data_IF_673207271951
#
_entry.id   IF_673207271951
#
_cell.length_a   1.000
_cell.length_b   1.000
_cell.length_c   1.000
_cell.angle_alpha   90.00
_cell.angle_beta   90.00
_cell.angle_gamma   90.00
#
_symmetry.space_group_name_H-M   'P 1'
#
loop_
_entity.id
_entity.type
_entity.pdbx_description
1 polymer ?
#
# COMPACT_ATOMS: atom_id res chain seq x y z
N UNK A 1 -24.21 -24.13 20.40
CA UNK A 1 -24.92 -23.33 19.15
C UNK A 1 -24.18 -22.48 18.70
N UNK A 2 -23.28 -22.22 17.61
CA UNK A 2 -22.80 -21.30 16.50
C UNK A 2 -23.70 -20.97 15.80
N UNK A 3 -23.48 -19.27 15.85
CA UNK A 3 -24.31 -17.98 15.51
C UNK A 3 -23.75 -18.05 14.35
N UNK A 4 -24.27 -18.37 12.67
CA UNK A 4 -23.66 -18.33 11.51
C UNK A 4 -24.23 -16.87 11.39
N UNK A 5 -22.92 -15.94 11.20
CA UNK A 5 -23.17 -14.66 10.68
C UNK A 5 -22.81 -14.90 9.52
N UNK A 6 -24.17 -15.05 8.83
CA UNK A 6 -24.45 -14.26 7.13
C UNK A 6 -24.56 -12.89 7.33
N UNK A 7 -23.46 -12.47 6.70
CA UNK A 7 -23.19 -11.18 6.38
C UNK A 7 -23.78 -10.79 5.51
N UNK A 8 -25.16 -10.28 5.28
CA UNK A 8 -25.99 -9.87 3.90
C UNK A 8 -24.62 -7.85 3.47
N UNK A 9 -24.49 -8.76 2.37
CA UNK A 9 -23.92 -7.94 1.54
C UNK A 9 -24.66 -6.42 0.91
N UNK A 10 -24.96 -5.93 1.95
CA UNK A 10 -25.72 -4.96 0.96
C UNK A 10 -24.79 -3.86 0.38
N UNK A 11 -25.82 -3.26 -0.76
CA UNK A 11 -24.64 -2.25 -1.74
C UNK A 11 -24.45 -0.96 -1.17
N UNK A 12 -24.85 -0.84 0.07
CA UNK A 12 -23.56 0.35 0.73
C UNK A 12 -22.63 0.11 1.34
N UNK A 13 -21.95 -1.10 1.67
CA UNK A 13 -20.99 -1.66 2.06
C UNK A 13 -19.93 -1.87 1.93
N UNK A 14 -20.02 -1.97 -0.16
CA UNK A 14 -18.98 -2.60 -1.10
C UNK A 14 -17.99 -2.24 -0.79
N UNK A 15 -17.82 -0.52 -0.44
CA UNK A 15 -16.97 0.38 -0.45
C UNK A 15 -16.01 -0.25 0.82
N UNK A 16 -16.65 -0.27 2.18
CA UNK A 16 -15.80 -0.81 2.78
C UNK A 16 -15.76 -2.25 3.64
N UNK A 17 -16.20 -2.83 2.33
CA UNK A 17 -15.85 -4.46 2.30
C UNK A 17 -14.66 -4.73 1.80
N UNK A 18 -14.27 -4.07 0.72
CA UNK A 18 -13.09 -4.07 -0.20
C UNK A 18 -12.32 -3.24 0.75
N UNK A 19 -12.29 -2.10 1.15
CA UNK A 19 -11.31 -1.42 2.75
C UNK A 19 -10.89 -2.54 3.50
N UNK A 20 -11.78 -3.35 3.68
CA UNK A 20 -11.12 -4.25 5.24
C UNK A 20 -10.91 -5.33 4.87
N UNK A 21 -11.05 -5.53 3.13
CA UNK A 21 -10.14 -7.19 2.55
C UNK A 21 -8.77 -6.58 2.35
N UNK A 22 -8.52 -4.80 1.36
CA UNK A 22 -7.11 -5.14 1.03
C UNK A 22 -6.68 -4.00 2.28
N UNK A 23 -6.88 -4.14 3.48
CA UNK A 23 -6.54 -3.45 4.88
C UNK A 23 -5.88 -4.73 4.91
N UNK A 24 -6.64 -5.81 5.25
CA UNK A 24 -6.04 -7.24 5.96
C UNK A 24 -5.05 -7.66 5.16
N UNK A 25 -5.31 -7.73 3.99
CA UNK A 25 -3.80 -8.35 2.62
C UNK A 25 -2.75 -7.47 2.95
N UNK A 26 -2.48 -6.28 3.78
CA UNK A 26 -1.50 -5.30 3.35
C UNK A 26 -0.82 -5.16 5.19
N UNK A 27 -2.23 -5.81 6.10
CA UNK A 27 -1.54 -6.04 7.57
C UNK A 27 -0.73 -7.29 7.82
N UNK A 28 -1.55 -8.24 6.80
CA UNK A 28 -1.01 -9.67 7.05
C UNK A 28 0.51 -9.92 6.37
N UNK A 29 1.20 -8.90 5.75
CA UNK A 29 1.94 -9.03 4.46
C UNK A 29 2.23 -9.95 3.65
N UNK A 30 3.37 -9.76 2.75
CA UNK A 30 3.20 -10.89 1.34
C UNK A 30 4.08 -11.87 2.64
N UNK A 31 3.68 -13.63 2.61
CA UNK A 31 5.09 -14.25 3.12
C UNK A 31 6.34 -14.28 2.40
N UNK A 32 6.91 -13.86 2.95
CA UNK A 32 8.35 -14.25 2.31
C UNK A 32 8.98 -15.20 1.93
N UNK A 33 9.01 -15.74 1.15
CA UNK A 33 9.38 -17.06 0.67
C UNK A 33 11.01 -17.69 1.35
N UNK A 34 10.78 -17.89 2.42
CA UNK A 34 12.18 -18.25 2.58
C UNK A 34 12.86 -17.18 3.99
N UNK A 35 13.00 -17.00 4.98
CA UNK A 35 13.55 -16.85 6.50
C UNK A 35 13.72 -18.15 7.12
N UNK A 36 14.32 -18.98 7.30
CA UNK A 36 14.90 -19.44 8.39
C UNK A 36 16.60 -19.22 8.24
N UNK A 37 16.42 -18.97 9.74
CA UNK A 37 17.89 -18.61 10.43
C UNK A 37 18.41 -17.59 10.69
N UNK A 38 18.32 -16.87 11.86
CA UNK A 38 19.18 -16.15 12.94
C UNK A 38 19.22 -14.76 12.41
N UNK A 39 18.64 -14.34 13.06
CA UNK A 39 18.50 -12.76 13.29
C UNK A 39 17.62 -11.61 12.25
N UNK A 40 15.85 -12.26 12.04
CA UNK A 40 15.24 -11.35 11.47
C UNK A 40 15.13 -9.69 12.17
N UNK A 41 16.02 -9.21 12.07
CA UNK A 41 15.95 -7.72 12.31
C UNK A 41 15.15 -7.00 10.98
N UNK A 42 13.97 -6.60 10.74
CA UNK A 42 13.45 -5.66 9.85
C UNK A 42 14.56 -4.93 8.95
N UNK A 43 14.76 -5.04 7.82
CA UNK A 43 15.78 -4.11 6.94
C UNK A 43 15.26 -3.01 7.59
N UNK A 44 16.10 -2.06 7.53
CA UNK A 44 15.97 -0.31 7.70
C UNK A 44 15.33 -0.02 6.64
N UNK A 45 14.01 0.66 7.31
CA UNK A 45 13.34 1.62 5.92
C UNK A 45 14.32 2.19 5.21
N UNK A 46 13.72 2.39 3.62
CA UNK A 46 14.65 3.26 3.05
C UNK A 46 14.46 4.59 3.48
N UNK A 47 15.40 5.74 3.72
CA UNK A 47 14.92 6.86 4.02
C UNK A 47 15.31 7.73 2.95
N UNK A 48 13.89 8.11 2.27
CA UNK A 48 13.96 9.07 1.44
C UNK A 48 14.51 10.01 1.24
N UNK A 49 15.49 11.21 0.46
CA UNK A 49 15.74 12.40 0.15
C UNK A 49 14.40 12.67 -0.36
N UNK A 50 14.08 13.86 -0.31
CA UNK A 50 13.14 14.76 -0.37
C UNK A 50 13.08 15.20 -2.31
N UNK A 51 14.54 15.06 -2.94
CA UNK A 51 14.63 15.51 -4.13
C UNK A 51 14.66 14.37 -4.94
N UNK A 52 14.51 12.74 -4.47
CA UNK A 52 14.09 11.51 -4.63
C UNK A 52 12.69 11.73 -4.73
N UNK A 53 11.39 12.49 -4.36
CA UNK A 53 10.15 12.10 -4.33
C UNK A 53 9.27 12.44 -5.90
N UNK A 54 9.88 13.22 -6.46
CA UNK A 54 9.26 13.03 -8.05
C UNK A 54 9.45 11.97 -8.84
N UNK A 55 10.89 10.86 -8.72
CA UNK A 55 11.06 9.93 -9.04
C UNK A 55 10.61 8.91 -8.75
N UNK A 56 10.64 8.97 -7.23
CA UNK A 56 9.85 7.28 -6.46
C UNK A 56 8.25 7.80 -7.11
N UNK A 57 7.71 8.71 -6.97
CA UNK A 57 6.61 8.43 -7.11
C UNK A 57 5.85 8.01 -8.24
N UNK A 58 6.48 9.13 -9.73
CA UNK A 58 6.55 8.55 -11.01
C UNK A 58 6.45 6.87 -11.23
N UNK A 59 7.50 6.11 -10.80
CA UNK A 59 8.10 4.54 -10.78
C UNK A 59 6.57 4.01 -9.70
N UNK A 60 6.45 4.26 -8.95
CA UNK A 60 5.37 3.67 -7.80
C UNK A 60 3.67 3.74 -8.20
N UNK A 61 3.74 4.89 -8.33
CA UNK A 61 2.24 5.43 -8.78
C UNK A 61 1.83 5.32 -10.30
N UNK A 62 2.78 6.01 -11.28
CA UNK A 62 2.17 5.76 -12.47
C UNK A 62 2.52 4.57 -13.43
N UNK A 63 3.82 4.07 -13.12
CA UNK A 63 4.40 2.87 -13.56
C UNK A 63 4.43 1.72 -12.98
N UNK A 64 3.54 1.94 -11.93
CA UNK A 64 3.04 0.74 -10.77
C UNK A 64 4.39 -0.03 -10.55
N UNK A 65 5.45 0.02 -10.52
CA UNK A 65 6.37 -0.49 -10.36
C UNK A 65 6.92 -0.81 -8.80
N UNK A 66 6.94 -1.99 -7.93
CA UNK A 66 7.38 -2.58 -7.07
C UNK A 66 8.35 -1.69 -6.45
N UNK A 67 8.64 -1.39 -5.21
CA UNK A 67 9.99 -1.11 -4.76
C UNK A 67 11.00 -2.39 -3.97
N UNK A 68 12.12 -2.22 -4.79
CA UNK A 68 13.20 -2.77 -3.91
C UNK A 68 13.13 -3.24 -2.23
N UNK A 69 12.75 -2.02 -1.84
CA UNK A 69 13.13 -2.05 -0.07
C UNK A 69 11.76 -1.11 0.23
N UNK A 70 11.50 -1.52 1.41
CA UNK A 70 10.15 -0.86 2.18
C UNK A 70 10.94 0.47 2.56
N UNK A 71 9.53 1.45 1.80
CA UNK A 71 10.02 3.19 2.56
C UNK A 71 9.18 3.07 3.72
N UNK A 72 10.35 4.21 4.33
CA UNK A 72 9.82 4.46 5.76
C UNK A 72 8.34 5.61 5.18
N UNK A 73 7.22 5.20 6.07
CA UNK A 73 6.21 5.77 6.44
C UNK A 73 6.11 7.03 6.28
N UNK A 74 7.03 7.30 7.52
CA UNK A 74 7.39 9.00 7.13
C UNK A 74 7.71 9.87 6.06
N UNK A 75 8.41 9.13 5.57
CA UNK A 75 8.34 9.60 3.81
C UNK A 75 7.87 9.42 2.81
N UNK A 76 6.62 8.39 3.01
CA UNK A 76 5.79 7.93 1.93
C UNK A 76 4.79 9.18 1.48
N UNK A 77 4.36 9.35 2.76
CA UNK A 77 3.47 10.81 2.82
C UNK A 77 3.60 11.60 2.43
N UNK A 78 4.79 12.42 2.42
CA UNK A 78 5.24 13.50 2.12
C UNK A 78 5.95 13.30 0.09
N UNK A 79 6.51 12.02 -0.41
CA UNK A 79 6.22 11.56 -1.64
C UNK A 79 5.40 12.12 -1.95
N UNK A 80 4.51 11.46 -1.79
CA UNK A 80 3.25 11.36 -2.16
C UNK A 80 2.17 12.44 -2.50
N UNK A 81 2.59 13.40 -1.74
CA UNK A 81 2.02 14.60 -1.93
C UNK A 81 2.51 15.33 -3.11
N UNK A 82 4.03 15.87 -2.52
CA UNK A 82 4.35 15.76 -3.75
C UNK A 82 4.70 15.77 -5.12
N UNK A 83 4.13 14.15 -5.43
CA UNK A 83 4.19 13.73 -6.67
C UNK A 83 2.58 14.29 -7.04
N UNK A 84 1.86 14.39 -6.29
CA UNK A 84 0.17 14.30 -7.11
C UNK A 84 0.38 15.97 -7.11
N UNK A 85 0.99 16.98 -6.17
CA UNK A 85 1.13 18.47 -6.51
C UNK A 85 1.79 18.93 -7.80
N UNK A 86 2.52 17.61 -8.19
CA UNK A 86 3.22 18.26 -9.19
C UNK A 86 2.40 18.01 -10.63
N UNK A 87 2.25 16.70 -10.73
CA UNK A 87 1.42 15.49 -11.64
C UNK A 87 -0.24 16.68 -11.87
N UNK A 88 -0.43 17.13 -10.74
CA UNK A 88 -2.14 17.53 -11.18
C UNK A 88 -3.51 16.50 -11.07
N UNK A 89 -2.84 14.91 -11.90
CA UNK A 89 -3.71 13.74 -11.83
C UNK A 89 -3.68 13.12 -10.57
N UNK A 90 -4.95 13.54 -10.26
CA UNK A 90 -6.06 12.35 -9.13
C UNK A 90 -5.75 11.15 -9.85
N UNK A 91 -5.54 9.79 -9.65
CA UNK A 91 -6.09 8.65 -10.41
C UNK A 91 -7.53 8.29 -10.13
N UNK A 92 -8.15 8.84 -11.57
CA UNK A 92 -9.65 8.42 -11.67
C UNK A 92 -10.05 7.61 -11.98
N UNK A 93 -8.96 6.36 -12.19
CA UNK A 93 -9.37 5.17 -12.47
C UNK A 93 -10.14 4.28 -11.41
N UNK A 94 -10.71 4.71 -11.83
CA UNK A 94 -12.04 3.29 -11.11
C UNK A 94 -12.41 2.20 -11.67
N UNK A 95 -11.26 1.81 -12.46
CA UNK A 95 -11.43 0.51 -12.90
C UNK A 95 -10.17 -0.36 -12.22
N UNK A 96 -10.35 -0.39 -10.93
CA UNK A 96 -9.61 -1.50 -9.81
C UNK A 96 -10.73 -2.05 -8.82
N UNK A 97 -12.06 -2.45 -9.33
CA UNK A 97 -13.00 -3.11 -8.58
C UNK A 97 -13.00 -5.13 -9.46
#
# INVERSE_FOLDING_TARGET
MAVNVVVHMSSENVGLAHWLQQNRQWREGTPHPSCCQTSCMPPKPYQLSPRKYNYVFKRLVVEKKPLKRPLSLVDVIPMLVHGWKKTGDWPTDQKAL
#
